data_IF_478997119833
#
_entry.id   IF_478997119833
#
_cell.length_a   1.000
_cell.length_b   1.000
_cell.length_c   1.000
_cell.angle_alpha   90.00
_cell.angle_beta   90.00
_cell.angle_gamma   90.00
#
_symmetry.space_group_name_H-M   'P 1'
#
loop_
_entity.id
_entity.type
_entity.pdbx_description
1 polymer ?
#
# COMPACT_ATOMS: atom_id res chain seq x y z
N UNK A 1 -3.86 42.93 -6.83
CA UNK A 1 -2.75 42.25 -6.67
C UNK A 1 -1.69 41.91 -7.21
N UNK A 2 -0.31 42.21 -6.81
CA UNK A 2 0.44 42.19 -7.92
C UNK A 2 0.74 40.41 -8.15
N UNK A 3 0.07 40.25 -9.76
CA UNK A 3 0.61 39.14 -11.09
C UNK A 3 1.62 39.30 -10.82
N UNK A 4 2.46 38.18 -10.26
CA UNK A 4 3.67 38.01 -10.77
C UNK A 4 4.31 36.62 -11.47
N UNK A 5 3.22 36.68 -12.18
CA UNK A 5 3.38 35.91 -13.46
C UNK A 5 3.78 34.22 -13.59
N UNK A 6 3.88 33.63 -12.20
CA UNK A 6 4.57 32.24 -11.92
C UNK A 6 3.36 31.13 -11.61
N UNK A 7 3.33 30.68 -12.59
CA UNK A 7 2.09 29.40 -12.33
C UNK A 7 3.08 28.26 -11.68
N UNK A 8 2.21 27.94 -10.62
CA UNK A 8 3.51 26.38 -9.52
C UNK A 8 4.21 26.89 -8.50
N UNK A 9 3.87 28.17 -8.27
CA UNK A 9 4.96 28.14 -6.36
C UNK A 9 4.36 27.43 -5.64
N UNK A 10 5.11 26.42 -5.26
CA UNK A 10 4.71 25.17 -4.35
C UNK A 10 4.83 26.23 -3.07
N UNK A 11 4.51 25.97 -2.32
CA UNK A 11 4.35 26.09 -0.73
C UNK A 11 5.30 25.75 -0.55
N UNK A 12 5.89 26.06 0.42
CA UNK A 12 7.51 25.67 1.43
C UNK A 12 6.83 24.66 2.53
N UNK A 13 5.42 24.28 2.66
CA UNK A 13 5.15 23.13 3.29
C UNK A 13 4.50 21.60 1.85
N UNK A 14 4.65 22.17 0.86
CA UNK A 14 4.31 21.02 -0.40
C UNK A 14 4.39 19.67 0.54
N UNK A 15 5.91 19.61 0.50
CA UNK A 15 6.22 18.17 0.38
C UNK A 15 5.65 17.52 1.74
N UNK A 16 5.77 18.51 2.70
CA UNK A 16 5.08 17.80 4.36
C UNK A 16 3.89 17.67 3.77
N UNK A 17 3.35 18.28 2.96
CA UNK A 17 1.17 18.08 3.24
C UNK A 17 1.35 17.00 2.23
N UNK A 18 2.14 16.54 1.09
CA UNK A 18 1.90 15.20 0.42
C UNK A 18 2.31 14.15 1.26
N UNK A 19 3.22 14.11 2.22
CA UNK A 19 3.47 12.87 2.94
C UNK A 19 2.25 12.94 4.22
N UNK A 20 2.15 14.22 5.12
CA UNK A 20 0.62 13.90 5.64
C UNK A 20 -0.53 13.62 5.71
N UNK A 21 -0.64 14.30 3.84
CA UNK A 21 -2.11 13.41 3.17
C UNK A 21 -3.43 14.34 4.28
N UNK A 22 -4.17 13.38 4.37
CA UNK A 22 -5.55 13.63 4.97
C UNK A 22 -4.96 13.87 6.70
N UNK A 23 -3.86 13.77 7.32
CA UNK A 23 -3.58 14.39 8.10
C UNK A 23 -2.72 16.00 8.44
N UNK A 24 -2.63 16.55 7.26
CA UNK A 24 -2.00 17.24 6.99
C UNK A 24 -3.19 18.73 7.44
N UNK A 25 -2.42 19.85 8.34
CA UNK A 25 -3.40 20.62 9.39
C UNK A 25 -3.82 21.71 8.06
N UNK A 26 -3.49 21.72 7.08
CA UNK A 26 -3.16 22.73 5.86
C UNK A 26 -4.89 23.09 5.47
N UNK A 27 -4.90 21.69 5.30
CA UNK A 27 -6.59 21.04 4.61
C UNK A 27 -7.47 20.89 5.59
N UNK A 28 -9.01 21.46 6.00
CA UNK A 28 -9.72 21.15 6.32
C UNK A 28 -10.34 20.17 5.96
N UNK A 29 -9.89 18.92 6.49
CA UNK A 29 -11.02 17.39 6.24
C UNK A 29 -12.13 17.31 7.49
N UNK A 30 -12.91 16.29 7.01
CA UNK A 30 -14.05 16.23 7.88
C UNK A 30 -13.47 14.53 7.93
N UNK A 31 -13.99 14.06 9.56
CA UNK A 31 -13.48 13.31 9.83
C UNK A 31 -14.16 12.30 8.99
N UNK A 32 -14.99 11.71 8.26
CA UNK A 32 -15.14 11.08 7.02
C UNK A 32 -14.36 11.58 5.65
N UNK A 33 -14.05 12.39 5.06
CA UNK A 33 -12.95 12.46 4.35
C UNK A 33 -11.87 12.10 4.50
N UNK A 34 -11.62 12.30 5.59
CA UNK A 34 -10.24 11.29 6.38
C UNK A 34 -10.19 10.19 5.96
N UNK A 35 -11.01 9.60 6.38
CA UNK A 35 -10.89 7.61 6.43
C UNK A 35 -11.18 7.30 5.12
N UNK A 36 -11.75 8.07 4.18
CA UNK A 36 -12.12 7.40 2.56
C UNK A 36 -10.69 8.20 1.94
N UNK A 37 -10.25 8.87 2.19
CA UNK A 37 -8.98 9.18 1.71
C UNK A 37 -7.79 8.66 2.21
N UNK A 38 -7.48 8.11 3.17
CA UNK A 38 -6.51 7.56 3.52
C UNK A 38 -5.67 6.46 3.07
N UNK A 39 -6.69 5.50 2.40
CA UNK A 39 -6.15 4.59 1.51
C UNK A 39 -5.45 4.81 0.40
N UNK A 40 -6.53 5.80 -0.48
CA UNK A 40 -5.99 6.35 -1.48
C UNK A 40 -4.68 6.84 -1.20
N UNK A 41 -4.14 7.63 -0.49
CA UNK A 41 -3.25 8.41 0.05
C UNK A 41 -2.38 7.57 0.33
N UNK A 42 -2.37 6.51 0.56
CA UNK A 42 -1.26 5.03 0.98
C UNK A 42 -0.61 4.30 -0.21
N UNK A 43 -1.92 4.84 -1.12
CA UNK A 43 -0.55 4.05 -2.74
C UNK A 43 -0.37 5.76 -3.43
N UNK A 44 -0.86 6.93 -2.98
CA UNK A 44 0.00 8.15 -3.86
C UNK A 44 1.48 7.82 -2.75
N UNK A 45 2.17 7.83 -1.66
CA UNK A 45 2.98 7.94 -0.89
C UNK A 45 3.94 6.64 -1.43
N UNK A 46 3.11 5.39 -1.86
CA UNK A 46 3.97 4.35 -2.87
C UNK A 46 5.05 4.71 -3.76
N UNK A 47 4.11 5.55 -4.51
CA UNK A 47 4.55 6.00 -5.75
C UNK A 47 5.93 7.10 -5.49
N UNK A 48 5.88 7.85 -5.05
CA UNK A 48 7.01 8.65 -4.67
C UNK A 48 8.36 8.18 -4.59
N UNK A 49 8.93 7.30 -3.91
CA UNK A 49 10.26 6.78 -4.85
C UNK A 49 10.67 6.71 -5.85
N UNK A 50 9.53 6.31 -6.76
CA UNK A 50 9.50 6.43 -8.01
C UNK A 50 10.02 7.41 -8.74
N UNK A 51 9.11 8.79 -8.04
CA UNK A 51 8.92 10.14 -8.48
C UNK A 51 9.80 10.86 -8.43
N UNK A 52 10.92 10.45 -7.15
CA UNK A 52 11.68 11.62 -6.68
C UNK A 52 13.23 10.47 -6.40
N UNK A 53 13.15 9.73 -7.72
CA UNK A 53 14.38 8.75 -7.16
C UNK A 53 15.03 8.42 -5.76
N UNK A 54 14.18 7.80 -5.08
CA UNK A 54 14.22 7.18 -3.58
C UNK A 54 14.22 8.24 -2.71
N UNK A 55 13.78 9.78 -2.81
CA UNK A 55 13.36 10.66 -1.41
C UNK A 55 11.84 11.04 -1.01
N UNK A 56 12.22 11.17 -0.03
CA UNK A 56 10.42 12.00 0.17
C UNK A 56 10.12 12.98 -0.28
N UNK A 57 10.95 13.65 -0.31
CA UNK A 57 10.22 14.88 -1.07
C UNK A 57 11.48 15.26 -2.03
N UNK A 58 11.32 16.46 -2.92
CA UNK A 58 12.09 16.85 -4.31
C UNK A 58 13.10 17.84 -3.50
N UNK A 59 14.36 17.77 -4.14
CA UNK A 59 15.28 18.48 -3.45
C UNK A 59 14.98 19.86 -3.53
N UNK A 60 14.16 20.72 -4.04
CA UNK A 60 14.00 22.07 -4.28
C UNK A 60 12.82 22.33 -3.09
N UNK A 61 11.95 21.12 -2.98
CA UNK A 61 11.17 21.52 -1.38
C UNK A 61 12.26 21.20 0.03
N UNK A 62 12.94 20.34 -0.47
CA UNK A 62 13.80 20.23 0.65
C UNK A 62 14.39 21.75 1.29
N UNK A 63 15.02 22.23 0.09
CA UNK A 63 15.62 24.08 0.23
C UNK A 63 14.99 24.95 0.75
N UNK A 64 13.80 24.59 0.70
CA UNK A 64 12.65 25.82 1.06
C UNK A 64 12.30 25.48 2.85
N UNK A 65 12.82 24.25 3.22
CA UNK A 65 12.63 23.69 4.70
C UNK A 65 13.52 24.27 5.62
N UNK A 66 13.16 24.73 6.46
CA UNK A 66 13.76 25.66 7.33
C UNK A 66 13.47 24.60 8.77
N UNK A 67 14.51 24.54 9.75
CA UNK A 67 14.29 23.97 11.16
C UNK A 67 13.64 24.96 12.03
N UNK A 68 12.14 24.17 12.68
CA UNK A 68 11.71 24.99 13.89
C UNK A 68 12.33 24.92 15.12
N UNK A 69 12.30 25.82 15.99
CA UNK A 69 12.70 25.75 17.05
C UNK A 69 12.74 25.02 18.05
N UNK A 70 11.77 23.83 17.38
CA UNK A 70 11.32 22.68 18.55
C UNK A 70 12.65 21.80 18.93
N UNK A 71 12.60 21.69 19.92
CA UNK A 71 13.42 20.31 20.57
C UNK A 71 14.51 19.85 19.68
N UNK A 72 14.04 18.83 18.91
CA UNK A 72 14.46 18.18 18.04
C UNK A 72 15.18 18.95 16.73
N UNK A 73 14.63 20.28 16.46
CA UNK A 73 15.42 20.90 15.17
C UNK A 73 16.71 21.14 15.93
N UNK A 74 16.51 21.61 16.93
CA UNK A 74 17.63 22.62 17.82
C UNK A 74 18.81 20.95 18.37
N UNK A 75 18.57 20.00 18.54
CA UNK A 75 19.03 18.95 18.84
C UNK A 75 19.90 18.13 17.50
N UNK A 76 19.43 17.91 16.29
CA UNK A 76 19.64 17.02 14.72
C UNK A 76 20.24 18.25 13.76
N UNK A 77 19.47 19.47 13.66
CA UNK A 77 18.96 20.29 12.56
C UNK A 77 18.54 19.90 11.83
N UNK A 78 18.21 20.81 10.03
CA UNK A 78 17.80 20.83 9.45
C UNK A 78 18.33 19.20 8.48
N UNK A 79 19.63 18.90 8.65
CA UNK A 79 20.29 17.72 8.10
C UNK A 79 19.74 16.57 8.26
N UNK A 80 19.82 16.72 9.94
CA UNK A 80 19.07 15.57 10.68
C UNK A 80 17.63 14.92 11.00
N UNK A 81 16.80 16.09 10.79
CA UNK A 81 15.47 15.79 10.62
C UNK A 81 14.84 15.66 9.06
N UNK A 82 16.05 15.80 8.07
CA UNK A 82 15.57 14.99 6.77
C UNK A 82 16.06 13.78 6.86
N UNK A 83 17.22 13.19 7.02
CA UNK A 83 17.61 12.22 7.43
C UNK A 83 16.36 11.11 8.07
N UNK A 84 15.69 11.65 9.21
CA UNK A 84 14.89 11.10 10.64
C UNK A 84 13.85 10.78 9.44
N UNK A 85 13.42 11.71 8.63
CA UNK A 85 11.93 11.80 8.03
C UNK A 85 12.36 10.78 6.73
N UNK A 86 13.33 10.60 5.73
CA UNK A 86 13.48 9.67 4.89
C UNK A 86 13.69 8.31 5.56
N UNK A 87 14.30 7.85 6.50
CA UNK A 87 14.36 6.28 7.20
C UNK A 87 12.76 6.33 7.52
N UNK A 88 12.01 7.25 8.45
CA UNK A 88 10.52 6.81 8.50
C UNK A 88 9.93 6.45 7.51
N UNK A 89 9.97 7.52 6.55
CA UNK A 89 9.22 7.00 5.04
C UNK A 89 9.71 5.93 4.35
N UNK A 90 10.86 5.45 4.60
CA UNK A 90 11.37 4.34 3.98
C UNK A 90 11.09 2.56 4.83
N UNK A 91 10.85 3.25 6.10
CA UNK A 91 10.69 1.94 7.09
C UNK A 91 8.57 1.81 6.77
N UNK A 92 8.01 2.93 6.59
CA UNK A 92 7.12 3.06 6.68
C UNK A 92 6.38 1.94 4.90
N UNK A 93 7.09 2.39 3.76
CA UNK A 93 7.23 1.85 2.71
C UNK A 93 7.25 0.57 2.88
N UNK A 94 8.74 0.12 3.35
CA UNK A 94 9.19 -1.61 3.39
C UNK A 94 7.72 -1.97 3.67
N UNK A 95 7.29 -1.68 5.34
CA UNK A 95 6.11 -2.42 5.84
C UNK A 95 5.01 -2.65 5.00
N UNK A 96 4.23 -1.02 4.44
CA UNK A 96 3.17 -1.50 3.47
C UNK A 96 3.28 -2.33 2.71
N UNK A 97 4.51 -2.50 1.53
CA UNK A 97 5.18 -3.47 0.87
C UNK A 97 4.73 -4.97 1.09
N UNK A 98 5.50 -5.16 2.66
CA UNK A 98 5.40 -6.40 3.33
C UNK A 98 4.18 -6.61 3.58
N UNK A 99 3.20 -5.66 3.71
CA UNK A 99 1.56 -5.90 3.84
C UNK A 99 1.20 -6.55 2.40
N UNK A 100 1.48 -5.93 1.89
CA UNK A 100 0.90 -5.77 0.25
C UNK A 100 1.52 -7.51 -0.04
N UNK A 101 2.66 -7.45 0.14
CA UNK A 101 3.03 -8.65 -0.36
C UNK A 101 2.78 -9.73 0.39
N UNK A 102 2.30 -10.08 1.69
CA UNK A 102 1.65 -11.33 2.61
C UNK A 102 -0.01 -11.19 2.28
N UNK A 103 -0.61 -10.13 1.34
CA UNK A 103 -2.07 -10.62 1.28
C UNK A 103 -1.67 -11.04 -0.10
N UNK A 104 -0.92 -11.50 -0.54
CA UNK A 104 -0.76 -11.79 -2.14
C UNK A 104 -1.33 -13.76 -1.83
N UNK A 105 -1.99 -13.87 -2.80
CA UNK A 105 -3.21 -15.48 -2.66
C UNK A 105 -1.91 -16.28 -3.39
N UNK A 106 -0.91 -16.38 -2.71
CA UNK A 106 0.30 -17.35 -3.09
C UNK A 106 1.01 -17.79 -1.32
N UNK A 107 1.14 -19.35 -2.08
CA UNK A 107 1.63 -19.91 -0.50
C UNK A 107 3.20 -19.51 -1.16
N UNK A 108 4.24 -19.05 -0.12
CA UNK A 108 4.10 -18.97 1.24
C UNK A 108 3.40 -17.88 2.15
N UNK A 109 2.84 -17.21 1.14
CA UNK A 109 2.28 -15.87 2.17
C UNK A 109 1.28 -16.36 2.85
N UNK A 110 0.87 -15.48 3.44
CA UNK A 110 -0.67 -15.50 4.41
C UNK A 110 -1.79 -15.02 3.64
N UNK A 111 -1.66 -14.79 2.27
CA UNK A 111 -2.66 -14.60 1.71
C UNK A 111 -2.83 -16.05 0.98
N UNK A 112 -2.06 -16.93 0.57
CA UNK A 112 -2.05 -17.75 -0.14
C UNK A 112 -3.32 -19.07 0.70
N UNK A 113 -2.85 -18.73 2.26
CA UNK A 113 -3.56 -19.06 3.29
C UNK A 113 -5.09 -18.65 3.62
N UNK A 114 -5.31 -17.62 3.48
CA UNK A 114 -6.90 -16.71 3.48
C UNK A 114 -7.33 -17.11 1.95
N UNK A 115 -7.18 -16.86 0.96
CA UNK A 115 -7.60 -17.26 0.06
C UNK A 115 -8.30 -19.05 0.16
N UNK A 116 -7.32 -20.35 0.29
CA UNK A 116 -7.58 -21.55 0.68
C UNK A 116 -9.06 -21.13 1.50
N UNK A 117 -8.61 -20.59 3.10
CA UNK A 117 -10.03 -20.20 3.67
C UNK A 117 -11.36 -19.88 3.40
N UNK A 118 -10.81 -18.95 2.32
CA UNK A 118 -12.34 -18.14 1.70
C UNK A 118 -13.10 -18.90 0.93
N UNK A 119 -12.29 -20.21 -0.34
CA UNK A 119 -12.44 -20.90 -1.15
C UNK A 119 -13.01 -21.68 -0.33
N UNK A 120 -12.84 -22.68 0.79
CA UNK A 120 -13.45 -23.60 1.67
C UNK A 120 -14.73 -23.09 2.17
N UNK A 121 -14.54 -21.96 2.94
CA UNK A 121 -15.94 -21.33 3.41
C UNK A 121 -17.28 -21.49 2.23
N UNK A 122 -16.74 -20.32 1.02
CA UNK A 122 -17.26 -20.64 -0.08
C UNK A 122 -18.17 -21.58 -0.56
N UNK A 123 -17.53 -22.62 -0.90
CA UNK A 123 -18.08 -24.26 -1.30
C UNK A 123 -18.61 -24.64 -0.37
N UNK A 124 -18.39 -24.80 1.18
CA UNK A 124 -19.10 -25.48 2.45
C UNK A 124 -20.33 -24.72 2.47
N UNK A 125 -20.82 -23.28 2.06
CA UNK A 125 -21.83 -22.53 2.20
C UNK A 125 -22.58 -23.35 0.46
N UNK A 126 -22.24 -23.15 -0.31
CA UNK A 126 -22.87 -24.04 -1.80
C UNK A 126 -22.92 -25.57 -1.05
N UNK A 127 -22.37 -25.85 -0.38
CA UNK A 127 -22.80 -27.39 0.07
C UNK A 127 -24.27 -27.50 0.85
N UNK A 128 -23.94 -26.87 2.00
CA UNK A 128 -25.37 -26.14 2.75
C UNK A 128 -26.16 -26.07 2.37
N UNK A 129 -26.28 -25.02 1.26
CA UNK A 129 -27.33 -24.39 -0.15
C UNK A 129 -28.27 -25.79 -0.51
N UNK A 130 -27.16 -26.90 -0.92
CA UNK A 130 -26.97 -28.03 -2.00
C UNK A 130 -28.43 -29.09 -1.86
N UNK A 131 -27.68 -29.19 0.15
CA UNK A 131 -28.39 -29.91 0.58
C UNK A 131 -29.58 -29.22 1.54
N UNK A 132 -30.05 -28.45 1.43
CA UNK A 132 -31.22 -27.37 1.91
C UNK A 132 -32.03 -27.59 0.61
N UNK A 133 -32.19 -27.72 -0.76
CA UNK A 133 -32.74 -27.75 -1.77
C UNK A 133 -32.66 -28.85 -2.08
N UNK A 134 -31.80 -29.84 -1.64
CA UNK A 134 -31.99 -31.40 -2.04
C UNK A 134 -31.69 -31.65 -3.58
N UNK A 135 -30.68 -30.85 -3.93
CA UNK A 135 -30.11 -30.88 -5.60
C UNK A 135 -28.89 -31.54 -5.48
N UNK A 136 -27.74 -31.64 -4.42
CA UNK A 136 -27.07 -32.30 -4.10
C UNK A 136 -26.16 -32.39 -3.03
N UNK A 137 -25.21 -32.89 -2.51
CA UNK A 137 -24.33 -33.20 -1.64
C UNK A 137 -23.38 -33.47 -1.88
N UNK A 138 -22.45 -32.77 -1.62
CA UNK A 138 -21.14 -32.81 -2.24
C UNK A 138 -20.29 -33.69 -0.55
N UNK A 139 -19.79 -34.04 -0.71
CA UNK A 139 -18.61 -35.08 0.41
C UNK A 139 -17.97 -33.65 0.98
N UNK A 140 -17.60 -33.80 2.51
CA UNK A 140 -17.03 -33.13 2.79
C UNK A 140 -15.09 -32.64 2.37
N UNK A 141 -14.34 -34.34 2.27
CA UNK A 141 -13.45 -34.20 1.63
C UNK A 141 -12.81 -33.44 -0.03
N UNK A 142 -14.19 -33.42 -0.46
CA UNK A 142 -14.33 -32.55 -1.68
C UNK A 142 -13.76 -31.12 -1.59
N UNK A 143 -14.92 -30.70 -0.85
CA UNK A 143 -14.58 -29.44 -0.48
C UNK A 143 -13.17 -29.26 0.28
N UNK A 144 -12.79 -29.97 0.88
CA UNK A 144 -10.96 -29.61 1.25
C UNK A 144 -10.12 -29.98 0.22
N UNK A 145 -10.40 -30.72 -0.82
CA UNK A 145 -9.38 -30.85 -1.68
C UNK A 145 -9.65 -29.54 -2.92
N UNK A 146 -10.94 -29.50 -3.21
CA UNK A 146 -11.07 -28.42 -4.28
C UNK A 146 -10.33 -26.91 -3.82
N UNK A 147 -10.25 -27.01 -2.18
CA UNK A 147 -9.79 -25.27 -1.70
C UNK A 147 -7.99 -25.88 -1.51
N UNK A 148 -7.46 -26.98 -1.57
CA UNK A 148 -6.34 -27.10 -1.66
C UNK A 148 -5.96 -26.69 -3.06
N UNK A 149 -6.51 -27.76 -4.14
CA UNK A 149 -5.98 -27.62 -5.55
C UNK A 149 -5.57 -26.13 -5.85
N UNK A 150 -7.12 -25.47 -5.70
CA UNK A 150 -7.55 -23.81 -5.95
C UNK A 150 -6.09 -23.17 -5.73
N UNK A 151 -5.88 -22.96 -3.88
CA UNK A 151 -4.97 -22.62 -3.27
C UNK A 151 -3.61 -22.48 -4.09
N UNK A 152 -2.91 -24.09 -4.59
CA UNK A 152 -2.06 -24.24 -5.41
C UNK A 152 -1.88 -23.76 -6.58
N UNK A 153 -3.22 -23.92 -7.29
CA UNK A 153 -3.17 -23.15 -8.73
C UNK A 153 -3.01 -21.92 -8.73
N UNK A 154 -3.61 -21.66 -8.26
CA UNK A 154 -3.35 -19.86 -7.96
C UNK A 154 -2.07 -19.28 -7.71
N UNK A 155 -1.34 -19.96 -6.52
CA UNK A 155 0.15 -19.56 -6.39
C UNK A 155 0.88 -20.27 -7.72
N UNK A 156 1.16 -21.15 -8.37
CA UNK A 156 1.33 -21.27 -9.51
C UNK A 156 0.81 -20.47 -10.54
N UNK A 157 -0.36 -20.28 -10.56
CA UNK A 157 -0.34 -19.15 -11.49
C UNK A 157 0.10 -17.96 -11.70
N UNK A 158 0.18 -17.56 -9.96
CA UNK A 158 0.94 -16.11 -9.96
C UNK A 158 1.95 -16.00 -9.78
N UNK A 159 3.20 -17.21 -9.62
CA UNK A 159 4.51 -17.55 -9.81
C UNK A 159 4.58 -17.43 -11.48
N UNK A 160 3.76 -17.80 -12.24
CA UNK A 160 3.81 -17.25 -14.08
C UNK A 160 3.83 -16.08 -14.31
N UNK A 161 3.06 -15.68 -13.98
CA UNK A 161 2.89 -14.39 -13.97
C UNK A 161 3.76 -13.55 -13.66
N UNK A 162 4.55 -13.48 -12.67
CA UNK A 162 5.57 -13.13 -11.88
C UNK A 162 7.04 -13.15 -12.56
N UNK A 163 7.02 -14.65 -13.36
CA UNK A 163 7.72 -14.67 -14.12
C UNK A 163 7.94 -14.68 -15.47
N UNK A 164 6.82 -14.48 -15.61
CA UNK A 164 6.58 -13.81 -16.93
C UNK A 164 6.64 -12.24 -17.11
N UNK A 165 6.12 -11.43 -15.81
CA UNK A 165 6.32 -9.56 -16.09
C UNK A 165 8.15 -9.46 -15.87
N UNK A 166 9.08 -10.51 -14.80
CA UNK A 166 10.29 -10.69 -15.52
C UNK A 166 11.10 -10.74 -16.30
N UNK A 167 10.41 -11.88 -17.00
CA UNK A 167 11.64 -11.88 -18.59
C UNK A 167 11.14 -11.41 -20.01
N UNK A 168 10.10 -10.93 -19.60
CA UNK A 168 9.15 -9.81 -20.82
C UNK A 168 10.34 -8.50 -21.12
N UNK A 169 10.94 -7.87 -20.41
CA UNK A 169 11.75 -6.42 -20.55
C UNK A 169 12.94 -7.25 -21.43
N UNK A 170 13.36 -8.68 -21.38
CA UNK A 170 14.73 -8.94 -21.91
C UNK A 170 14.56 -9.37 -23.13
N UNK A 171 13.22 -9.84 -23.42
CA UNK A 171 12.88 -10.16 -25.25
C UNK A 171 12.38 -9.01 -25.92
#
# INVERSE_FOLDING_TARGET
DPFLGVEGLASNTAGIDRLAGPLSTNVEYTTLQRTLIAPFHVITIMIIPFEFQGVAMHPNEEAMLEADDAWLGNLIGKEGLLVLVNLMFWMMWVNVLLGFTNLIPMVPFDGGHMFKDMVHAGLSRVRALGKKLRLWNFHPLWVDQISRKASNLSSLGLLFILLFILVIPYF
#
